data_IF_264703523777
#
_entry.id   IF_264703523777
#
_cell.length_a   1.000
_cell.length_b   1.000
_cell.length_c   1.000
_cell.angle_alpha   90.00
_cell.angle_beta   90.00
_cell.angle_gamma   90.00
#
_symmetry.space_group_name_H-M   'P 1'
#
loop_
_entity.id
_entity.type
_entity.pdbx_description
1 polymer ?
#
# COMPACT_ATOMS: atom_id res chain seq x y z
N UNK A 1 -28.85 18.10 15.26
CA UNK A 1 -28.05 19.13 15.46
C UNK A 1 -27.24 18.40 14.16
N UNK A 2 -27.33 19.21 13.13
CA UNK A 2 -26.64 18.82 11.40
C UNK A 2 -25.59 18.95 11.68
N UNK A 3 -24.34 17.85 11.87
CA UNK A 3 -22.90 17.70 11.31
C UNK A 3 -22.48 18.84 10.37
N UNK A 4 -21.91 19.82 10.97
CA UNK A 4 -21.15 20.97 9.76
C UNK A 4 -20.82 19.35 8.04
N UNK A 5 -20.92 19.55 6.87
CA UNK A 5 -20.46 19.14 5.99
C UNK A 5 -18.90 20.02 5.57
N UNK A 6 -17.94 18.88 6.37
CA UNK A 6 -16.55 19.16 5.92
C UNK A 6 -16.75 18.79 4.77
N UNK A 7 -15.97 19.61 3.83
CA UNK A 7 -16.30 19.83 2.67
C UNK A 7 -14.22 18.52 2.29
N UNK A 8 -13.82 17.73 2.04
CA UNK A 8 -13.39 16.87 2.22
C UNK A 8 -12.32 17.09 1.29
N UNK A 9 -11.13 17.59 1.98
CA UNK A 9 -10.51 18.03 1.27
C UNK A 9 -9.81 17.14 -0.45
N UNK A 10 -9.48 17.66 -1.30
CA UNK A 10 -9.47 17.23 -2.70
C UNK A 10 -8.17 16.29 -3.09
N UNK A 11 -8.12 15.28 -1.68
CA UNK A 11 -7.00 14.59 -1.42
C UNK A 11 -7.89 12.87 -1.61
N UNK A 12 -7.88 12.39 -2.58
CA UNK A 12 -8.77 11.48 -2.70
C UNK A 12 -7.92 9.82 -2.20
N UNK A 13 -6.85 10.53 -1.72
CA UNK A 13 -6.04 9.28 -1.48
C UNK A 13 -6.62 9.07 -0.03
N UNK A 14 -7.49 10.00 0.55
CA UNK A 14 -7.94 9.90 2.03
C UNK A 14 -9.14 9.33 1.96
N UNK A 15 -9.56 9.59 1.02
CA UNK A 15 -10.75 9.03 0.45
C UNK A 15 -11.14 7.37 -0.03
N UNK A 16 -9.84 6.97 -0.34
CA UNK A 16 -9.05 5.27 -0.43
C UNK A 16 -9.15 4.77 0.58
N UNK A 17 -8.31 5.69 1.88
CA UNK A 17 -8.17 5.01 2.72
C UNK A 17 -9.81 4.89 3.73
N UNK A 18 -10.78 5.54 3.24
CA UNK A 18 -12.30 5.60 3.83
C UNK A 18 -13.16 4.31 2.68
N UNK A 19 -12.60 3.82 1.62
CA UNK A 19 -13.41 2.82 0.82
C UNK A 19 -14.34 3.92 0.18
N UNK A 20 -14.23 5.16 -0.27
CA UNK A 20 -15.47 5.93 -0.47
C UNK A 20 -14.97 5.76 -2.34
N UNK A 21 -15.91 4.54 -2.70
CA UNK A 21 -15.79 4.52 -4.15
C UNK A 21 -16.55 5.64 -4.85
N UNK A 22 -17.51 6.25 -4.55
CA UNK A 22 -18.54 6.83 -5.21
C UNK A 22 -17.93 8.50 -4.72
N UNK A 23 -16.94 8.58 -4.03
CA UNK A 23 -16.23 9.56 -4.06
C UNK A 23 -14.72 9.88 -5.30
N UNK A 24 -14.21 8.81 -5.12
CA UNK A 24 -13.00 8.34 -6.21
C UNK A 24 -13.56 7.89 -7.60
N UNK A 25 -14.84 7.83 -8.07
CA UNK A 25 -15.18 7.78 -9.02
C UNK A 25 -15.40 8.86 -9.87
N UNK A 26 -16.07 10.01 -8.65
CA UNK A 26 -16.05 11.26 -9.61
C UNK A 26 -14.45 11.97 -9.49
N UNK A 27 -13.59 11.38 -8.90
CA UNK A 27 -12.96 12.10 -9.02
C UNK A 27 -11.68 11.46 -10.65
N UNK A 28 -11.85 10.03 -10.63
CA UNK A 28 -11.48 9.60 -11.71
C UNK A 28 -11.48 9.87 -12.97
N UNK A 29 -13.25 9.99 -12.97
CA UNK A 29 -13.95 10.67 -14.62
C UNK A 29 -13.33 11.65 -14.71
N UNK A 30 -12.95 12.80 -13.07
CA UNK A 30 -12.24 14.31 -13.62
C UNK A 30 -11.16 14.12 -13.75
N UNK A 31 -10.09 13.19 -14.09
CA UNK A 31 -8.69 13.33 -13.66
C UNK A 31 -8.55 11.55 -14.18
N UNK A 32 -8.57 11.12 -15.01
CA UNK A 32 -8.50 9.53 -15.30
C UNK A 32 -6.99 9.34 -15.27
N UNK A 33 -5.74 10.33 -14.89
CA UNK A 33 -4.31 9.42 -15.28
C UNK A 33 -4.52 9.22 -13.22
N UNK A 34 -5.11 9.69 -12.07
CA UNK A 34 -4.65 9.53 -11.01
C UNK A 34 -4.88 8.44 -10.42
N UNK A 35 -5.78 7.43 -11.49
CA UNK A 35 -5.26 5.88 -11.28
C UNK A 35 -3.93 5.61 -11.56
N UNK A 36 -3.30 5.92 -11.53
CA UNK A 36 -1.78 4.69 -11.57
C UNK A 36 -0.95 6.34 -11.74
N UNK A 37 -1.23 7.12 -10.46
CA UNK A 37 -0.58 8.34 -10.05
C UNK A 37 0.28 7.70 -8.43
N UNK A 38 1.28 8.40 -8.70
CA UNK A 38 2.23 8.30 -7.21
C UNK A 38 1.56 9.35 -6.25
N UNK A 39 1.21 8.79 -5.28
CA UNK A 39 0.94 9.76 -3.82
C UNK A 39 2.08 9.93 -3.01
N UNK A 40 2.57 11.00 -2.48
CA UNK A 40 3.26 11.43 -1.11
C UNK A 40 2.19 10.88 -0.11
N UNK A 41 2.95 10.57 0.85
CA UNK A 41 2.36 10.13 2.29
C UNK A 41 1.53 10.96 2.75
N UNK A 42 1.69 13.03 2.38
CA UNK A 42 0.99 13.90 3.30
C UNK A 42 -0.12 14.49 2.26
N UNK A 43 -0.17 13.36 0.91
CA UNK A 43 -1.49 13.54 0.21
C UNK A 43 -1.57 12.41 0.70
N UNK A 44 -1.98 11.52 1.28
CA UNK A 44 -3.06 10.14 1.91
C UNK A 44 -3.48 10.46 3.21
N UNK A 45 -2.22 11.44 3.99
CA UNK A 45 -2.72 11.51 5.31
C UNK A 45 -2.17 13.38 5.71
N UNK A 46 -3.15 13.87 5.22
CA UNK A 46 -3.02 15.83 4.79
C UNK A 46 -3.09 16.02 6.55
N UNK A 47 -2.09 16.46 6.67
CA UNK A 47 -1.74 17.01 8.10
C UNK A 47 -3.02 18.14 8.66
N UNK A 48 -3.43 18.88 7.30
CA UNK A 48 -4.74 20.18 7.68
C UNK A 48 -5.94 19.09 8.26
N UNK A 49 -6.06 18.08 8.11
CA UNK A 49 -7.17 17.29 8.73
C UNK A 49 -7.06 16.95 9.75
N UNK A 50 -5.55 17.44 10.77
CA UNK A 50 -5.19 16.94 12.06
C UNK A 50 -4.88 15.60 12.23
N UNK A 51 -4.70 14.91 10.88
CA UNK A 51 -4.48 13.77 10.79
C UNK A 51 -2.54 13.74 11.11
N UNK A 52 -2.32 12.85 12.30
CA UNK A 52 -1.11 12.60 12.75
C UNK A 52 -0.27 11.45 11.59
N UNK A 53 0.45 11.69 11.27
CA UNK A 53 1.42 10.25 10.16
C UNK A 53 1.27 9.27 10.97
N UNK A 54 0.78 8.14 10.55
CA UNK A 54 0.91 7.09 11.50
C UNK A 54 2.13 6.96 11.22
N UNK A 55 2.95 6.74 12.40
CA UNK A 55 4.36 6.06 12.85
C UNK A 55 4.92 4.98 11.15
N UNK A 56 6.26 5.93 10.84
CA UNK A 56 7.16 4.58 9.92
C UNK A 56 6.70 3.27 10.47
N UNK A 57 6.77 3.07 11.25
CA UNK A 57 6.20 1.13 11.94
C UNK A 57 5.09 1.06 12.20
N UNK A 58 3.99 1.59 11.55
CA UNK A 58 2.22 1.95 11.23
C UNK A 58 2.13 1.33 9.81
N UNK A 59 3.14 0.67 9.01
CA UNK A 59 3.04 0.04 7.57
C UNK A 59 4.76 -0.68 7.80
N UNK A 60 4.64 -1.96 7.05
CA UNK A 60 4.85 -3.40 6.80
C UNK A 60 6.25 -2.72 5.99
N UNK A 61 6.06 -2.30 4.85
CA UNK A 61 6.19 -1.52 3.49
C UNK A 61 5.85 -0.50 3.43
N UNK A 62 7.17 -0.11 2.96
CA UNK A 62 6.92 1.75 2.76
C UNK A 62 5.75 2.48 1.96
N UNK A 63 5.49 3.46 2.25
CA UNK A 63 4.43 4.22 1.92
C UNK A 63 4.75 5.54 0.98
N UNK A 64 6.29 5.66 0.66
CA UNK A 64 7.26 6.56 -0.19
C UNK A 64 6.45 6.50 -1.51
N UNK A 65 5.55 7.59 -2.13
CA UNK A 65 5.36 7.42 -3.69
C UNK A 65 4.91 6.14 -3.94
N UNK A 66 3.18 6.31 -3.64
CA UNK A 66 2.69 4.59 -3.91
C UNK A 66 1.43 5.06 -4.74
N UNK A 67 0.85 4.22 -5.02
CA UNK A 67 -0.55 4.02 -6.13
C UNK A 67 -1.81 3.71 -5.11
N UNK A 68 -3.00 4.50 -5.44
CA UNK A 68 -4.19 3.55 -4.77
C UNK A 68 -4.18 1.97 -4.43
N UNK A 69 -3.79 1.40 -5.87
CA UNK A 69 -3.44 0.00 -5.33
C UNK A 69 -2.85 -0.62 -4.15
N UNK A 70 -1.87 -0.14 -3.84
CA UNK A 70 -0.37 -0.05 -3.37
C UNK A 70 -1.47 -0.26 -1.33
N UNK A 71 -1.87 0.96 -1.77
CA UNK A 71 -3.06 1.50 -0.28
C UNK A 71 -3.83 0.29 -0.35
N UNK A 72 -4.72 -0.28 -1.33
CA UNK A 72 -5.79 -0.91 -1.14
C UNK A 72 -5.16 -2.31 -0.30
N UNK A 73 -4.03 -2.94 -0.59
CA UNK A 73 -3.17 -3.96 -0.38
C UNK A 73 -2.94 -3.77 0.99
N UNK A 74 -2.25 -2.69 1.32
CA UNK A 74 -1.77 -2.49 2.62
C UNK A 74 -2.72 -2.43 3.81
N UNK A 75 -4.26 -1.80 3.38
CA UNK A 75 -5.53 -2.41 3.92
C UNK A 75 -5.91 -2.98 4.06
N UNK A 76 -5.65 -4.17 3.04
CA UNK A 76 -6.57 -5.50 3.04
C UNK A 76 -7.94 -5.33 2.11
N UNK A 77 -7.81 -4.16 1.71
CA UNK A 77 -9.00 -3.37 1.14
C UNK A 77 -9.80 -4.55 -0.24
N UNK A 78 -10.15 -5.55 -0.23
CA UNK A 78 -10.47 -6.31 -1.69
C UNK A 78 -11.30 -5.95 -2.35
N UNK A 79 -12.61 -4.91 -1.93
CA UNK A 79 -13.32 -4.25 -2.57
C UNK A 79 -13.18 -2.83 -3.40
N UNK A 80 -12.28 -1.95 -2.77
CA UNK A 80 -10.83 -1.23 -3.27
C UNK A 80 -10.23 -1.76 -4.23
N UNK A 81 -9.25 -2.51 -3.99
CA UNK A 81 -8.37 -3.08 -5.31
C UNK A 81 -8.94 -3.78 -6.56
N UNK A 82 -9.91 -4.16 -5.95
CA UNK A 82 -10.83 -5.13 -7.28
C UNK A 82 -11.20 -3.75 -8.28
N UNK A 83 -12.34 -2.73 -7.46
CA UNK A 83 -12.57 -1.69 -8.14
C UNK A 83 -11.28 -1.20 -8.68
N UNK A 84 -10.22 -0.68 -8.62
CA UNK A 84 -9.35 -0.05 -8.75
C UNK A 84 -8.44 -0.87 -10.08
N UNK A 85 -8.20 -2.29 -10.19
CA UNK A 85 -7.90 -3.00 -10.82
C UNK A 85 -8.83 -2.66 -12.10
N UNK A 86 -9.92 -3.10 -11.64
CA UNK A 86 -11.71 -3.04 -13.09
C UNK A 86 -11.16 -1.97 -13.70
N UNK A 87 -10.42 -0.15 -13.23
CA UNK A 87 -10.57 0.78 -13.79
C UNK A 87 -9.06 0.73 -14.51
N UNK A 88 -8.01 0.31 -14.47
CA UNK A 88 -7.16 -0.15 -14.89
C UNK A 88 -5.65 0.42 -14.22
N UNK A 89 -6.14 0.34 -12.96
CA UNK A 89 -5.04 0.28 -12.73
C UNK A 89 -3.66 -0.57 -12.59
N UNK A 90 -2.41 -0.29 -12.88
CA UNK A 90 -1.47 -1.28 -13.15
C UNK A 90 -0.99 -2.15 -11.67
N UNK A 91 -1.23 -3.47 -12.29
CA UNK A 91 -1.27 -4.41 -11.29
C UNK A 91 0.59 -4.33 -10.31
N UNK A 92 0.95 -4.27 -11.42
CA UNK A 92 2.61 -4.21 -11.16
C UNK A 92 3.02 -2.60 -10.89
N UNK A 93 2.33 -2.03 -10.63
CA UNK A 93 2.97 -0.18 -10.80
C UNK A 93 4.03 0.09 -9.36
N UNK A 94 4.85 0.28 -9.51
CA UNK A 94 6.59 0.87 -8.75
C UNK A 94 5.84 2.13 -8.21
N UNK A 95 6.42 1.48 -6.93
CA UNK A 95 6.54 2.75 -5.63
C UNK A 95 7.60 3.66 -6.11
N UNK A 96 7.63 4.71 -5.46
CA UNK A 96 8.88 5.24 -5.74
C UNK A 96 10.13 5.25 -5.05
N UNK A 97 11.28 5.50 -5.63
CA UNK A 97 12.48 5.41 -4.89
C UNK A 97 13.31 6.37 -4.47
N UNK A 98 13.77 6.48 -2.95
CA UNK A 98 13.87 7.41 -2.41
C UNK A 98 15.79 7.78 -2.64
N UNK A 99 16.34 8.81 -2.17
CA UNK A 99 17.42 9.21 -2.48
C UNK A 99 18.46 8.36 -2.17
N UNK A 100 17.96 7.18 -1.43
CA UNK A 100 19.61 5.96 -1.01
C UNK A 100 19.12 4.89 -2.13
N UNK A 101 18.00 4.97 -2.96
CA UNK A 101 17.80 3.91 -3.69
C UNK A 101 16.94 3.30 -3.25
N UNK A 102 16.26 3.47 -1.94
CA UNK A 102 15.30 2.03 -1.68
C UNK A 102 14.18 2.79 -2.12
N UNK A 103 13.16 1.23 -2.39
CA UNK A 103 12.07 2.13 -3.26
C UNK A 103 11.56 0.65 -4.36
N UNK A 104 10.52 1.11 -5.10
CA UNK A 104 10.50 0.50 -5.90
C UNK A 104 9.72 -1.14 -6.04
N UNK A 105 9.06 -1.39 -4.55
CA UNK A 105 8.07 -2.31 -4.55
C UNK A 105 6.96 -2.41 -4.99
N UNK A 106 5.89 -3.38 -5.75
CA UNK A 106 4.83 -3.31 -6.40
C UNK A 106 3.71 -3.69 -5.26
N UNK A 107 2.41 -3.72 -5.47
CA UNK A 107 1.25 -3.80 -4.46
C UNK A 107 1.66 -4.91 -3.92
N UNK A 108 1.81 -6.74 -4.39
CA UNK A 108 1.83 -7.73 -3.82
C UNK A 108 3.16 -7.95 -2.55
N UNK A 109 3.92 -7.09 -2.87
CA UNK A 109 4.58 -6.86 -1.31
C UNK A 109 3.84 -6.20 -0.25
N UNK A 110 3.02 -5.59 -0.50
CA UNK A 110 2.36 -5.25 1.16
C UNK A 110 1.53 -6.43 1.39
N UNK A 111 0.83 -7.77 0.76
CA UNK A 111 0.22 -8.66 0.86
C UNK A 111 0.88 -9.73 1.47
N UNK A 112 1.76 -9.45 1.15
CA UNK A 112 2.67 -11.04 1.69
C UNK A 112 3.14 -10.63 3.19
N UNK A 113 3.14 -9.12 3.59
CA UNK A 113 3.37 -8.85 4.74
C UNK A 113 2.76 -8.09 5.42
N UNK A 114 2.31 -8.19 6.35
CA UNK A 114 0.85 -7.17 6.78
C UNK A 114 0.82 -6.83 8.47
N UNK A 115 0.07 -5.58 9.11
CA UNK A 115 -0.08 -5.07 10.39
C UNK A 115 -1.74 -5.78 10.38
N UNK A 116 -2.39 -5.78 9.11
CA UNK A 116 -3.82 -6.63 9.30
C UNK A 116 -3.85 -7.47 10.15
N UNK A 117 -5.46 -7.45 11.05
CA UNK A 117 -5.63 -8.92 12.10
C UNK A 117 -7.18 -9.18 11.28
N UNK A 118 -7.25 -10.29 10.97
CA UNK A 118 -6.36 -11.88 10.71
C UNK A 118 -5.64 -11.67 9.64
N UNK A 119 -4.48 -11.96 9.71
CA UNK A 119 -2.99 -12.53 8.08
C UNK A 119 -4.10 -13.41 7.77
N UNK A 120 -4.97 -13.03 6.60
CA UNK A 120 -5.61 -13.82 6.12
C UNK A 120 -6.17 -13.43 4.47
N UNK A 121 -5.51 -12.50 3.81
CA UNK A 121 -6.39 -11.43 2.78
C UNK A 121 -5.49 -12.65 1.91
N UNK A 122 -5.60 -13.80 1.76
CA UNK A 122 -5.25 -14.53 0.78
C UNK A 122 -6.03 -13.81 -1.02
N UNK A 123 -7.40 -13.95 -0.57
CA UNK A 123 -8.34 -13.49 -1.38
C UNK A 123 -7.51 -12.04 -2.36
N UNK A 124 -6.97 -11.04 -1.83
CA UNK A 124 -6.57 -9.90 -2.41
C UNK A 124 -5.15 -10.43 -3.07
N UNK A 125 -3.96 -11.39 -2.55
CA UNK A 125 -3.13 -12.05 -3.49
C UNK A 125 -3.88 -12.46 -4.43
N UNK A 126 -4.74 -13.64 -4.15
CA UNK A 126 -5.47 -14.49 -5.23
C UNK A 126 -5.89 -13.00 -6.42
N UNK A 127 -6.15 -12.16 -5.99
CA UNK A 127 -6.78 -11.37 -6.84
C UNK A 127 -5.60 -10.94 -7.69
N UNK A 128 -4.41 -9.61 -7.04
CA UNK A 128 -3.18 -9.53 -7.99
C UNK A 128 -2.85 -10.51 -8.67
N UNK A 129 -2.96 -11.82 -8.67
CA UNK A 129 -2.38 -12.68 -9.52
C UNK A 129 -3.36 -13.26 -10.60
N UNK A 130 -3.98 -13.09 -10.30
CA UNK A 130 -5.52 -12.89 -11.32
C UNK A 130 -5.50 -11.94 -12.29
N UNK A 131 -4.70 -11.14 -12.08
CA UNK A 131 -4.35 -9.85 -12.68
C UNK A 131 -3.19 -9.43 -13.21
N UNK A 132 -2.15 -10.53 -13.42
CA UNK A 132 -0.51 -10.28 -13.64
C UNK A 132 0.44 -10.09 -13.10
N UNK A 133 0.05 -9.82 -11.52
CA UNK A 133 0.82 -9.80 -10.38
C UNK A 133 1.90 -10.21 -10.74
N UNK A 134 3.36 -9.84 -11.06
CA UNK A 134 4.67 -9.92 -10.70
C UNK A 134 5.23 -10.42 -9.89
N UNK A 135 5.62 -12.08 -9.36
CA UNK A 135 6.08 -12.64 -8.02
C UNK A 135 7.96 -12.70 -8.18
N UNK A 136 8.37 -12.12 -9.45
CA UNK A 136 9.68 -12.09 -9.45
C UNK A 136 10.47 -10.66 -9.72
N UNK A 137 9.54 -9.66 -9.74
CA UNK A 137 10.64 -8.17 -9.73
C UNK A 137 10.74 -8.43 -7.96
N UNK A 138 11.94 -7.61 -8.88
CA UNK A 138 13.07 -7.10 -7.25
C UNK A 138 12.65 -5.50 -6.88
N UNK A 139 12.38 -5.49 -5.47
CA UNK A 139 12.54 -4.18 -4.88
C UNK A 139 13.55 -4.22 -3.64
N UNK A 140 13.90 -3.10 -3.32
CA UNK A 140 14.69 -2.63 -2.26
C UNK A 140 13.46 -2.19 -1.20
N UNK A 141 13.56 -2.93 0.16
CA UNK A 141 12.52 -2.28 1.36
C UNK A 141 13.69 -2.04 2.43
N UNK A 142 13.53 -1.01 2.96
CA UNK A 142 14.39 -0.35 4.59
C UNK A 142 13.36 -0.47 5.55
N UNK A 143 13.60 -1.35 6.89
CA UNK A 143 12.09 -1.44 7.74
C UNK A 143 13.33 -0.72 9.28
N UNK A 144 12.43 -0.08 9.31
CA UNK A 144 13.17 0.32 10.87
C UNK A 144 13.12 -0.54 11.99
N UNK A 145 13.64 -0.41 12.95
CA UNK A 145 13.68 -1.35 14.29
C UNK A 145 13.49 -1.14 15.42
N UNK A 146 14.00 0.38 15.52
CA UNK A 146 13.33 0.73 17.00
C UNK A 146 12.44 2.60 16.89
N UNK A 147 11.79 2.42 17.62
CA UNK A 147 10.63 3.58 17.67
C UNK A 147 11.61 5.36 17.59
N UNK A 148 12.65 4.69 18.28
CA UNK A 148 13.10 6.47 18.34
C UNK A 148 14.78 6.17 18.08
N UNK A 149 15.44 7.68 17.20
CA UNK A 149 16.76 7.57 16.38
C UNK A 149 17.89 7.52 17.03
N UNK A 150 19.18 7.09 16.68
CA UNK A 150 19.55 6.80 15.33
C UNK A 150 18.70 5.12 15.29
N UNK A 151 17.62 4.77 14.16
CA UNK A 151 16.96 4.13 14.08
C UNK A 151 18.21 3.20 13.17
N UNK A 152 18.04 1.77 13.38
CA UNK A 152 18.84 0.60 12.87
C UNK A 152 17.45 0.52 12.29
N UNK A 153 18.10 -0.22 10.95
CA UNK A 153 17.36 -0.53 9.65
C UNK A 153 17.66 -2.31 9.34
N UNK A 154 16.92 -3.25 8.81
CA UNK A 154 17.08 -4.18 8.06
C UNK A 154 16.98 -4.00 6.52
N UNK A 155 18.04 -4.11 5.44
CA UNK A 155 17.81 -3.85 4.26
C UNK A 155 17.09 -5.32 3.49
N UNK A 156 16.02 -5.36 2.38
CA UNK A 156 16.01 -6.10 1.81
C UNK A 156 16.00 -5.57 0.06
N UNK A 157 16.48 -6.60 -0.61
CA UNK A 157 16.90 -6.58 -1.88
C UNK A 157 16.37 -7.61 -2.93
N UNK A 158 14.93 -8.05 -2.70
CA UNK A 158 14.62 -9.34 -2.83
C UNK A 158 13.35 -9.48 -3.67
N UNK A 159 12.92 -10.49 -4.04
CA UNK A 159 11.74 -10.78 -4.85
C UNK A 159 10.47 -10.69 -3.99
N UNK A 160 9.45 -10.70 -3.89
CA UNK A 160 8.22 -10.52 -2.99
C UNK A 160 8.21 -12.00 -2.06
N UNK A 161 8.63 -12.95 -2.84
CA UNK A 161 8.56 -14.15 -1.74
C UNK A 161 9.70 -14.19 -0.92
N UNK A 162 10.78 -13.86 -1.32
CA UNK A 162 12.08 -14.07 -0.69
C UNK A 162 12.00 -12.88 0.18
N UNK A 163 11.26 -11.41 0.18
CA UNK A 163 11.45 -10.58 0.98
C UNK A 163 10.15 -11.05 2.35
N UNK A 164 9.26 -11.49 2.20
CA UNK A 164 8.44 -12.10 3.29
C UNK A 164 9.13 -13.12 3.55
N UNK A 165 9.73 -14.06 3.18
CA UNK A 165 10.62 -15.33 4.12
C UNK A 165 11.51 -14.88 4.98
N UNK A 166 12.25 -13.51 4.85
CA UNK A 166 13.12 -13.36 5.68
C UNK A 166 13.00 -12.10 6.41
N UNK A 167 11.45 -11.76 6.62
CA UNK A 167 11.11 -10.27 7.20
C UNK A 167 11.44 -10.72 8.57
N UNK A 168 12.01 -9.73 9.52
CA UNK A 168 12.42 -9.97 10.86
C UNK A 168 11.43 -9.67 11.81
N UNK A 169 9.98 -9.31 11.62
CA UNK A 169 8.81 -9.57 12.31
C UNK A 169 8.01 -10.78 12.12
N UNK A 170 8.48 -12.08 11.89
CA UNK A 170 7.75 -13.20 11.06
C UNK A 170 5.89 -13.49 11.43
N UNK A 171 5.64 -12.92 12.62
CA UNK A 171 4.62 -12.79 13.18
C UNK A 171 3.51 -11.97 12.23
N UNK A 172 4.05 -11.26 11.37
CA UNK A 172 3.34 -10.06 10.30
C UNK A 172 3.59 -10.81 8.98
N UNK A 173 4.09 -11.76 8.75
CA UNK A 173 3.84 -12.62 7.37
C UNK A 173 2.86 -13.02 7.17
N UNK A 174 1.94 -12.62 6.51
CA UNK A 174 0.57 -13.77 5.38
C UNK A 174 0.70 -14.93 5.16
N UNK A 175 1.00 -15.98 5.76
CA UNK A 175 1.14 -17.21 5.46
C UNK A 175 0.29 -17.82 4.35
N UNK A 176 -0.94 -17.36 4.34
CA UNK A 176 -2.13 -18.04 3.42
C UNK A 176 -1.51 -17.14 2.33
N UNK A 177 -0.73 -16.13 2.20
CA UNK A 177 -0.73 -15.79 0.82
C UNK A 177 0.47 -15.85 0.36
N UNK A 178 1.33 -16.14 1.10
CA UNK A 178 2.97 -17.34 0.82
C UNK A 178 2.59 -18.28 0.07
N UNK A 179 1.79 -19.06 0.67
CA UNK A 179 1.27 -20.54 -0.19
C UNK A 179 0.70 -20.10 -1.24
N UNK A 180 0.72 -19.11 -2.01
CA UNK A 180 -0.63 -18.67 -3.12
C UNK A 180 0.72 -18.03 -4.16
N UNK A 181 1.90 -17.70 -3.82
CA UNK A 181 2.84 -17.30 -4.47
C UNK A 181 4.12 -18.33 -4.63
N UNK A 182 3.55 -19.32 -3.76
CA UNK A 182 5.00 -20.64 -3.86
C UNK A 182 4.85 -21.47 -5.31
#
# INVERSE_FOLDING_TARGET
>A
MAAVGIELPPVYAYAAHLSRLDLLQKYIDRKPKAIGRLYAEHEVYPPELGIELPPVYAYVTSLTEVTLLHMAVEWGDLPLATWLLNQGADVNATAGVDEQGFGGWTPIYHGLVTLRVPRHQRDLIDLLLSRGADVDVTASIRKPLADEPPHDYVEYRDAPLEYARQFVYPDLINEAALEAVS
#
